data_IF_791105096592
#
_entry.id   IF_791105096592
#
_cell.length_a   1.000
_cell.length_b   1.000
_cell.length_c   1.000
_cell.angle_alpha   90.00
_cell.angle_beta   90.00
_cell.angle_gamma   90.00
#
_symmetry.space_group_name_H-M   'P 1'
#
loop_
_entity.id
_entity.type
_entity.pdbx_description
1 polymer ?
#
# COMPACT_ATOMS: atom_id res chain seq x y z
N UNK A 1 19.01 1.22 8.10
CA UNK A 1 19.42 0.89 6.91
C UNK A 1 20.91 1.43 6.58
N UNK A 2 21.93 0.68 6.94
CA UNK A 2 23.29 1.42 6.71
C UNK A 2 23.27 1.51 5.20
N UNK A 3 24.92 2.54 5.56
CA UNK A 3 24.71 3.02 3.77
C UNK A 3 25.06 1.58 2.83
N UNK A 4 24.77 1.94 1.47
CA UNK A 4 24.66 1.33 0.29
C UNK A 4 24.12 0.17 0.44
N UNK A 5 23.20 -0.06 1.48
CA UNK A 5 22.20 -1.39 1.93
C UNK A 5 21.16 -1.31 0.63
N UNK A 6 20.28 -2.95 0.44
CA UNK A 6 18.99 -2.84 0.28
C UNK A 6 18.48 -3.78 1.00
N UNK A 7 16.93 -3.26 1.36
CA UNK A 7 16.28 -3.81 1.93
C UNK A 7 15.02 -3.94 1.30
N UNK A 8 14.55 -5.26 0.96
CA UNK A 8 12.98 -5.78 0.72
C UNK A 8 12.29 -6.26 1.37
N UNK A 9 11.00 -5.61 1.91
CA UNK A 9 10.01 -5.95 2.35
C UNK A 9 8.83 -6.21 1.84
N UNK A 10 8.79 -8.01 1.77
CA UNK A 10 6.92 -8.23 0.68
C UNK A 10 6.46 -8.60 1.87
N UNK A 11 5.16 -8.40 2.30
CA UNK A 11 3.80 -8.43 3.55
C UNK A 11 2.96 -9.31 2.57
N UNK A 12 2.24 -9.86 2.96
CA UNK A 12 1.03 -10.75 2.57
C UNK A 12 0.06 -10.68 3.77
N UNK A 13 -1.16 -10.21 3.87
CA UNK A 13 -2.34 -10.14 5.08
C UNK A 13 -3.54 -10.53 4.19
N UNK A 14 -4.12 -11.92 4.20
CA UNK A 14 -5.11 -12.27 3.27
C UNK A 14 -6.17 -12.43 4.52
N UNK A 15 -6.03 -13.54 5.44
CA UNK A 15 -6.95 -13.88 6.40
C UNK A 15 -6.77 -14.09 7.95
N UNK A 16 -7.22 -14.38 8.73
CA UNK A 16 -7.20 -14.72 9.93
C UNK A 16 -6.82 -13.85 10.91
N UNK A 17 -7.27 -13.01 10.94
CA UNK A 17 -7.16 -11.60 12.63
C UNK A 17 -8.36 -10.70 12.46
N UNK A 18 -9.18 -10.48 13.48
CA UNK A 18 -10.36 -9.60 13.34
C UNK A 18 -9.94 -8.21 13.52
N UNK A 19 -8.58 -8.05 13.93
CA UNK A 19 -7.90 -6.39 13.87
C UNK A 19 -6.19 -6.83 13.79
N UNK A 20 -5.80 -5.68 13.32
CA UNK A 20 -4.26 -5.42 13.15
C UNK A 20 -4.00 -4.11 13.40
N UNK A 21 -2.81 -4.19 14.12
CA UNK A 21 -2.24 -2.54 13.85
C UNK A 21 -0.77 -2.99 13.03
N UNK A 22 0.15 -2.69 12.31
CA UNK A 22 1.80 -2.59 11.84
C UNK A 22 2.02 -1.84 11.97
N UNK A 23 3.36 -1.15 12.47
CA UNK A 23 4.06 -0.27 12.43
C UNK A 23 5.63 -0.93 11.97
N UNK A 24 5.95 0.43 10.84
CA UNK A 24 6.82 0.07 10.00
C UNK A 24 7.64 1.42 10.46
N UNK A 25 9.15 1.17 10.91
CA UNK A 25 10.00 3.08 10.87
C UNK A 25 11.27 1.89 10.56
N UNK A 26 11.70 2.76 9.25
CA UNK A 26 12.68 2.55 8.48
C UNK A 26 13.69 4.26 8.28
N UNK A 27 14.58 3.94 8.82
CA UNK A 27 15.36 4.93 8.67
C UNK A 27 16.47 5.00 7.85
N UNK A 28 17.12 5.33 6.61
CA UNK A 28 17.56 5.17 4.83
C UNK A 28 19.02 6.08 5.78
N UNK A 29 20.25 5.46 5.68
CA UNK A 29 21.46 6.09 5.36
C UNK A 29 22.13 6.28 3.91
N UNK A 30 23.03 6.64 3.64
CA UNK A 30 23.53 7.29 2.44
C UNK A 30 23.22 5.79 1.59
N UNK A 31 22.75 6.44 0.37
CA UNK A 31 22.78 5.09 -0.77
C UNK A 31 22.22 4.11 -0.41
N UNK A 32 21.47 4.07 0.44
CA UNK A 32 20.47 2.72 1.08
C UNK A 32 19.19 2.39 0.33
N UNK A 33 18.64 1.65 0.08
CA UNK A 33 17.19 1.69 -0.49
C UNK A 33 16.59 0.80 -0.02
N UNK A 34 15.42 0.83 -0.29
CA UNK A 34 13.80 0.37 0.53
C UNK A 34 12.95 0.27 -0.35
N UNK A 35 12.67 -0.94 -0.75
CA UNK A 35 11.64 -1.61 -1.38
C UNK A 35 10.36 -2.53 -0.78
N UNK A 36 9.61 -1.10 -0.29
CA UNK A 36 8.24 -2.06 0.21
C UNK A 36 6.92 -2.39 -0.67
N UNK A 37 6.71 -4.14 -0.60
CA UNK A 37 5.38 -4.01 -1.18
C UNK A 37 4.42 -5.27 0.02
N UNK A 38 3.43 -4.17 0.02
CA UNK A 38 2.23 -4.48 1.11
C UNK A 38 0.87 -5.32 0.39
N UNK A 39 0.67 -6.19 0.71
CA UNK A 39 -0.87 -6.92 -0.21
C UNK A 39 -1.38 -7.08 1.47
N UNK A 40 -3.12 -6.63 1.26
CA UNK A 40 -3.82 -6.51 2.48
C UNK A 40 -5.12 -6.47 1.76
N UNK A 41 -6.39 -7.78 2.31
CA UNK A 41 -7.09 -8.01 2.39
C UNK A 41 -7.61 -8.26 3.84
N UNK A 42 -9.15 -7.60 4.08
CA UNK A 42 -9.90 -7.14 4.77
C UNK A 42 -11.47 -7.57 4.33
N UNK A 43 -12.47 -8.24 5.29
CA UNK A 43 -13.68 -8.66 5.11
C UNK A 43 -14.84 -8.77 6.19
N UNK A 44 -16.13 -8.80 6.50
CA UNK A 44 -16.95 -9.04 7.07
C UNK A 44 -16.73 -7.32 8.14
N UNK A 45 -16.08 -7.68 9.35
CA UNK A 45 -16.08 -6.52 10.52
C UNK A 45 -14.97 -6.11 10.71
N UNK A 46 -13.73 -6.80 9.86
CA UNK A 46 -12.45 -6.59 10.34
C UNK A 46 -11.88 -5.33 9.82
N UNK A 47 -10.80 -4.92 11.14
CA UNK A 47 -10.02 -3.94 11.07
C UNK A 47 -8.27 -4.05 11.03
N UNK A 48 -8.05 -2.92 9.76
CA UNK A 48 -6.30 -3.19 9.69
C UNK A 48 -5.96 -1.50 9.46
N UNK A 49 -4.90 -1.37 10.36
CA UNK A 49 -4.17 0.12 10.12
C UNK A 49 -2.54 -0.48 9.88
N UNK A 50 -2.10 -0.09 9.10
CA UNK A 50 -0.55 0.02 8.29
C UNK A 50 0.04 1.40 8.80
N UNK A 51 0.91 1.21 9.85
CA UNK A 51 1.88 2.53 9.63
C UNK A 51 2.86 2.50 8.78
N UNK A 52 3.27 3.19 7.83
CA UNK A 52 4.66 3.13 7.65
C UNK A 52 5.76 4.47 7.54
N UNK A 53 6.67 4.25 8.27
CA UNK A 53 7.23 5.81 8.39
C UNK A 53 8.99 5.70 7.64
N UNK A 54 9.14 6.18 6.50
CA UNK A 54 10.72 6.41 6.26
C UNK A 54 11.02 7.71 6.52
N UNK A 55 12.48 7.26 7.12
CA UNK A 55 12.83 8.37 7.51
C UNK A 55 14.37 8.65 6.19
N UNK A 56 14.57 10.05 5.45
CA UNK A 56 16.01 8.99 4.54
C UNK A 56 16.76 10.39 5.07
N UNK A 57 18.12 9.63 5.83
CA UNK A 57 18.94 10.45 6.25
C UNK A 57 20.27 10.72 5.12
N UNK A 58 20.11 9.90 4.70
CA UNK A 58 21.48 9.64 3.82
C UNK A 58 21.17 10.37 2.09
N UNK A 59 22.54 10.57 1.69
CA UNK A 59 22.19 11.87 0.45
C UNK A 59 22.56 9.99 -0.63
N UNK A 60 21.53 10.04 -1.76
CA UNK A 60 21.27 9.18 -2.35
C UNK A 60 20.54 8.32 -2.30
N UNK A 61 19.97 8.11 -0.86
CA UNK A 61 19.05 6.90 -0.29
C UNK A 61 17.59 7.16 -0.98
N UNK A 62 16.72 6.13 -1.02
CA UNK A 62 15.47 6.28 -1.81
C UNK A 62 14.63 4.72 -1.17
N UNK A 63 13.57 5.29 -1.62
CA UNK A 63 12.10 4.31 -0.60
C UNK A 63 11.34 4.83 -1.86
N UNK A 64 10.61 3.12 -1.77
CA UNK A 64 9.58 2.75 -3.09
C UNK A 64 9.05 1.85 -2.20
N UNK A 65 7.25 2.73 -1.90
CA UNK A 65 6.45 1.72 -1.12
C UNK A 65 5.26 1.39 -2.06
N UNK A 66 5.23 0.20 -2.17
CA UNK A 66 3.50 0.36 -2.68
C UNK A 66 2.58 -0.86 -1.87
N UNK A 67 1.41 -0.28 -1.90
CA UNK A 67 0.58 -0.97 -0.63
C UNK A 67 -0.72 -1.26 -1.42
N UNK A 68 -1.23 -2.34 -1.88
CA UNK A 68 -2.12 -3.02 -2.15
C UNK A 68 -3.36 -3.27 -1.87
N UNK A 69 -4.83 -3.11 -1.64
CA UNK A 69 -5.27 -3.80 -0.50
C UNK A 69 -6.69 -3.76 -0.97
N UNK A 70 -7.53 -4.52 -0.47
CA UNK A 70 -8.78 -4.84 -1.04
C UNK A 70 -9.80 -5.10 0.29
N UNK A 71 -11.08 -4.04 0.44
CA UNK A 71 -11.55 -4.08 1.98
C UNK A 71 -13.35 -4.64 1.14
N UNK A 72 -13.69 -5.66 2.07
CA UNK A 72 -14.58 -6.37 1.76
C UNK A 72 -16.00 -6.28 2.97
N UNK A 73 -17.40 -6.59 2.79
CA UNK A 73 -18.20 -6.12 3.71
C UNK A 73 -18.48 -5.02 4.35
N UNK A 74 -18.28 -5.03 5.52
CA UNK A 74 -18.08 -3.79 6.53
C UNK A 74 -16.73 -3.69 7.19
N UNK A 75 -15.65 -4.21 6.41
CA UNK A 75 -14.25 -3.55 7.11
C UNK A 75 -13.55 -2.64 7.05
N UNK A 76 -12.75 -2.29 7.72
CA UNK A 76 -12.25 -0.65 7.79
C UNK A 76 -10.69 -0.95 7.18
N UNK A 77 -10.15 0.00 6.66
CA UNK A 77 -8.93 -0.32 6.68
C UNK A 77 -8.13 1.24 6.64
N UNK A 78 -7.12 1.40 7.36
CA UNK A 78 -6.07 2.92 7.26
C UNK A 78 -4.58 2.88 7.13
N UNK A 79 -4.32 2.73 5.94
CA UNK A 79 -2.66 3.32 5.46
C UNK A 79 -2.18 4.77 5.67
N UNK A 80 -1.59 4.59 6.36
CA UNK A 80 -0.66 5.78 7.01
C UNK A 80 0.67 5.97 6.60
N UNK A 81 1.25 6.45 5.80
CA UNK A 81 2.19 6.60 5.00
C UNK A 81 2.76 8.33 5.73
N UNK A 82 4.44 7.82 6.05
CA UNK A 82 4.99 9.14 6.30
C UNK A 82 6.39 8.95 6.17
N UNK A 83 6.69 9.95 4.98
CA UNK A 83 7.88 10.21 3.91
C UNK A 83 8.72 11.64 4.41
N UNK A 84 10.17 11.62 4.83
CA UNK A 84 10.81 12.44 5.34
C UNK A 84 12.16 12.39 5.24
N UNK A 85 12.24 13.34 3.88
CA UNK A 85 13.62 13.85 3.03
C UNK A 85 14.31 14.54 3.96
N UNK A 86 15.52 14.00 4.56
CA UNK A 86 16.62 15.08 5.37
C UNK A 86 17.88 15.27 4.22
N UNK A 87 17.91 14.99 3.38
CA UNK A 87 19.30 15.15 2.00
C UNK A 87 18.42 14.83 0.47
N UNK A 88 19.19 14.75 -0.17
CA UNK A 88 19.23 14.89 -1.70
C UNK A 88 19.04 13.55 -1.76
N UNK A 89 17.34 12.75 -1.64
CA UNK A 89 16.93 11.61 -1.90
C UNK A 89 15.25 11.77 -2.48
N UNK A 90 14.76 10.59 -2.99
CA UNK A 90 14.06 10.06 -3.61
C UNK A 90 12.88 9.13 -2.93
N UNK A 91 11.73 9.19 -3.06
CA UNK A 91 10.91 8.63 -2.22
C UNK A 91 9.59 8.38 -3.14
N UNK A 92 8.89 7.12 -3.48
CA UNK A 92 7.46 6.85 -4.06
C UNK A 92 6.78 6.02 -3.46
N UNK A 93 5.69 6.76 -2.98
CA UNK A 93 4.85 5.79 -2.06
C UNK A 93 3.02 5.69 -2.73
N UNK A 94 3.16 4.47 -3.34
CA UNK A 94 1.32 4.16 -3.83
C UNK A 94 0.56 3.33 -2.99
N UNK A 95 -0.53 4.34 -3.18
CA UNK A 95 -1.52 3.28 -2.26
C UNK A 95 -2.52 2.98 -3.51
N UNK A 96 -3.11 1.56 -3.88
CA UNK A 96 -4.04 1.43 -4.60
C UNK A 96 -4.80 0.36 -3.86
N UNK A 97 -6.63 0.71 -3.77
CA UNK A 97 -7.79 -0.11 -3.18
C UNK A 97 -8.48 -0.01 -3.42
N UNK A 98 -9.03 -1.31 -3.67
CA UNK A 98 -10.36 -1.64 -3.91
C UNK A 98 -11.58 -1.70 -2.66
N UNK A 99 -12.45 -0.90 -3.27
CA UNK A 99 -13.78 -1.37 -1.90
C UNK A 99 -14.58 -1.79 -2.69
N UNK A 100 -15.51 -2.63 -1.65
CA UNK A 100 -16.79 -3.27 -2.13
C UNK A 100 -17.61 -3.72 -1.06
N UNK A 101 -18.97 -3.55 -1.55
CA UNK A 101 -20.05 -3.85 -0.24
C UNK A 101 -19.98 -2.21 0.52
N UNK A 102 -19.71 -2.53 1.98
CA UNK A 102 -19.98 -1.15 2.85
C UNK A 102 -18.65 -0.81 3.41
N UNK A 103 -17.39 -1.54 3.01
CA UNK A 103 -16.22 -1.06 3.58
C UNK A 103 -15.68 0.05 2.91
N UNK A 104 -14.61 0.38 4.55
CA UNK A 104 -14.49 1.72 4.15
C UNK A 104 -12.71 1.22 4.10
N UNK A 105 -11.55 2.14 3.24
CA UNK A 105 -10.64 2.81 2.96
C UNK A 105 -9.99 3.93 3.43
N UNK A 106 -9.11 4.40 3.74
CA UNK A 106 -8.69 5.60 4.09
C UNK A 106 -6.72 5.70 4.23
N UNK A 107 -6.72 6.63 3.16
CA UNK A 107 -5.19 6.42 3.08
C UNK A 107 -4.78 8.18 3.49
N UNK A 108 -3.93 8.44 4.20
CA UNK A 108 -3.56 9.78 5.29
C UNK A 108 -2.17 9.73 5.16
N UNK A 109 -1.35 10.23 4.18
CA UNK A 109 -0.16 10.03 3.67
C UNK A 109 0.53 11.77 4.19
N UNK A 110 1.88 11.97 5.14
CA UNK A 110 2.52 12.21 5.40
C UNK A 110 3.58 12.91 4.88
N UNK A 111 3.88 13.91 3.99
CA UNK A 111 5.20 14.33 3.22
C UNK A 111 5.57 15.71 3.67
N UNK A 112 7.47 15.21 4.23
CA UNK A 112 8.06 16.10 4.59
C UNK A 112 9.60 16.41 4.31
N UNK A 113 9.22 17.49 2.79
CA UNK A 113 10.73 17.32 2.48
C UNK A 113 11.34 18.23 2.89
N UNK A 114 12.25 18.28 3.39
CA UNK A 114 13.64 19.16 4.35
C UNK A 114 14.26 19.64 3.57
N UNK A 115 15.04 18.98 2.75
CA UNK A 115 15.87 19.36 1.72
C UNK A 115 15.59 19.40 0.51
N UNK A 116 16.24 20.80 -0.41
CA UNK A 116 15.76 21.29 -1.65
C UNK A 116 15.83 20.18 -2.70
N UNK A 117 16.54 19.34 -2.53
CA UNK A 117 16.55 18.55 -3.42
C UNK A 117 16.22 16.71 -2.69
N UNK A 118 15.20 16.64 -1.90
CA UNK A 118 13.86 15.88 -1.53
C UNK A 118 13.07 15.88 -2.59
N UNK A 119 13.09 14.58 -3.26
CA UNK A 119 11.81 14.77 -3.86
C UNK A 119 10.86 13.18 -3.70
N UNK A 120 9.72 13.69 -2.96
CA UNK A 120 8.97 12.73 -2.79
C UNK A 120 7.43 12.69 -2.88
N UNK A 121 7.18 11.44 -4.13
CA UNK A 121 5.84 11.25 -4.83
C UNK A 121 4.56 10.60 -3.79
N UNK A 122 3.72 10.87 -3.70
CA UNK A 122 2.93 10.44 -3.07
C UNK A 122 1.34 9.81 -4.54
N UNK A 123 1.05 8.93 -4.78
CA UNK A 123 -0.03 8.94 -5.37
C UNK A 123 -1.32 7.25 -4.65
N UNK A 124 -2.26 7.80 -5.23
CA UNK A 124 -3.35 7.09 -4.56
C UNK A 124 -4.32 6.70 -5.29
N UNK A 125 -4.85 5.41 -5.87
CA UNK A 125 -6.08 4.93 -6.70
C UNK A 125 -6.91 4.17 -5.90
N UNK A 126 -8.30 4.94 -5.17
CA UNK A 126 -9.39 3.79 -4.19
C UNK A 126 -10.48 4.06 -4.85
N UNK A 127 -10.74 3.48 -5.23
CA UNK A 127 -12.11 2.83 -5.94
C UNK A 127 -12.60 1.64 -5.97
N UNK A 128 -14.14 1.36 -7.06
CA UNK A 128 -14.79 -0.06 -6.70
C UNK A 128 -14.32 -0.66 -7.79
N UNK A 129 -14.76 -1.95 -8.12
CA UNK A 129 -14.83 -3.03 -9.03
C UNK A 129 -15.28 -2.12 -10.38
N UNK A 130 -14.89 -2.16 -11.77
CA UNK A 130 -16.18 -1.59 -13.06
C UNK A 130 -16.80 -2.45 -13.47
N UNK A 131 -17.87 -2.13 -13.14
CA UNK A 131 -18.98 -3.21 -13.95
C UNK A 131 -18.92 -3.74 -14.90
N UNK A 132 -17.99 -2.86 -15.66
CA UNK A 132 -17.55 -3.34 -17.36
C UNK A 132 -16.78 -4.95 -17.38
N UNK A 133 -15.55 -4.55 -16.44
CA UNK A 133 -15.14 -5.68 -16.34
C UNK A 133 -15.47 -6.73 -15.78
N UNK A 134 -16.70 -6.84 -14.65
CA UNK A 134 -17.26 -8.03 -14.15
C UNK A 134 -18.37 -8.69 -15.09
N UNK A 135 -18.92 -7.68 -15.81
CA UNK A 135 -19.70 -7.80 -17.12
C UNK A 135 -19.09 -8.89 -17.78
N UNK A 136 -18.20 -8.27 -18.36
CA UNK A 136 -16.94 -9.20 -19.45
C UNK A 136 -16.81 -10.33 -18.72
N UNK A 137 -16.31 -11.36 -17.83
CA UNK A 137 -15.87 -11.90 -17.02
C UNK A 137 -17.03 -12.63 -16.77
N UNK A 138 -18.53 -12.59 -16.81
CA UNK A 138 -19.65 -13.42 -16.58
C UNK A 138 -20.36 -13.51 -18.06
N UNK A 139 -19.99 -12.82 -19.34
CA UNK A 139 -20.06 -13.32 -20.42
C UNK A 139 -19.20 -14.35 -20.83
N UNK A 140 -18.01 -14.40 -20.48
CA UNK A 140 -17.68 -15.79 -20.44
C UNK A 140 -17.78 -17.33 -19.80
N UNK A 141 -18.56 -17.26 -18.80
CA UNK A 141 -19.49 -18.00 -18.62
C UNK A 141 -18.83 -18.01 -16.44
N UNK A 142 -18.08 -17.22 -16.09
CA UNK A 142 -18.19 -17.00 -14.68
C UNK A 142 -19.21 -16.32 -14.04
N UNK A 143 -19.19 -16.81 -12.81
CA UNK A 143 -20.44 -16.54 -11.70
C UNK A 143 -19.40 -15.18 -11.22
N UNK A 144 -20.49 -14.58 -10.31
CA UNK A 144 -20.22 -12.83 -10.20
C UNK A 144 -18.85 -12.81 -9.01
N UNK A 145 -18.77 -13.75 -7.90
CA UNK A 145 -17.92 -14.39 -7.36
C UNK A 145 -16.71 -14.56 -7.83
N UNK A 146 -16.76 -15.49 -8.87
CA UNK A 146 -15.86 -16.19 -9.77
C UNK A 146 -15.15 -14.65 -11.01
N UNK A 147 -15.56 -14.10 -11.21
CA UNK A 147 -14.87 -12.75 -11.65
C UNK A 147 -14.41 -12.00 -10.70
N UNK A 148 -14.98 -11.73 -9.91
CA UNK A 148 -14.93 -10.72 -8.07
C UNK A 148 -13.66 -11.53 -7.80
N UNK A 149 -12.87 -12.32 -7.78
CA UNK A 149 -11.85 -13.46 -7.39
C UNK A 149 -10.72 -13.40 -8.56
N UNK A 150 -11.28 -13.42 -9.34
CA UNK A 150 -10.25 -13.24 -10.94
C UNK A 150 -9.53 -11.78 -10.40
N UNK A 151 -10.46 -10.84 -10.81
CA UNK A 151 -10.13 -9.04 -10.43
C UNK A 151 -9.46 -8.88 -9.05
N UNK A 152 -9.60 -9.44 -8.05
CA UNK A 152 -9.04 -9.55 -6.47
C UNK A 152 -7.43 -9.73 -6.54
N UNK A 153 -7.40 -11.29 -7.54
CA UNK A 153 -6.30 -11.99 -7.58
C UNK A 153 -5.30 -11.15 -8.28
N UNK A 154 -5.57 -10.60 -9.49
CA UNK A 154 -4.66 -9.94 -10.48
C UNK A 154 -4.41 -8.81 -10.14
N UNK A 155 -5.44 -7.86 -9.36
CA UNK A 155 -5.01 -7.09 -8.50
C UNK A 155 -3.71 -6.96 -7.16
N UNK A 156 -4.13 -7.99 -6.45
CA UNK A 156 -3.21 -8.09 -5.56
C UNK A 156 -1.66 -8.90 -5.87
N UNK A 157 -1.58 -9.42 -7.17
CA UNK A 157 -0.34 -9.79 -7.62
C UNK A 157 0.42 -8.69 -8.79
#
# INVERSE_FOLDING_TARGET
LGENSVFTLDTAQIKGVDSTVRENNVYLEANSKLYVIEKLMTHGNQEATSNMMVEMNGEGSSAQIVSRSVAKGSSRQIFHPRAVGKNLCHAHVQCDSIIMDHAEVSSIPEINAKHVDAAIIHEAAIGRINDEQLVKLRTLGMTEEEAEGVIIENFLN
#
